data_IF_170727161611
#
_entry.id   IF_170727161611
#
_cell.length_a   1.000
_cell.length_b   1.000
_cell.length_c   1.000
_cell.angle_alpha   90.00
_cell.angle_beta   90.00
_cell.angle_gamma   90.00
#
_symmetry.space_group_name_H-M   'P 1'
#
loop_
_entity.id
_entity.type
_entity.pdbx_description
1 polymer ?
#
# COMPACT_ATOMS: atom_id res chain seq x y z
N UNK A 1 -19.43 -12.10 -1.55
CA UNK A 1 -18.52 -11.69 -2.59
C UNK A 1 -17.47 -13.14 -2.88
N UNK A 2 -17.42 -14.05 -3.85
CA UNK A 2 -16.50 -14.83 -4.50
C UNK A 2 -15.30 -14.61 -5.40
N UNK A 3 -14.39 -15.21 -5.14
CA UNK A 3 -13.18 -14.87 -6.39
C UNK A 3 -13.84 -15.89 -7.32
N UNK A 4 -13.54 -15.19 -8.48
CA UNK A 4 -13.79 -15.90 -10.15
C UNK A 4 -12.40 -16.07 -10.94
N UNK A 5 -12.46 -17.50 -10.45
CA UNK A 5 -11.46 -18.21 -11.35
C UNK A 5 -11.46 -18.05 -13.05
N UNK A 6 -12.75 -17.96 -13.15
CA UNK A 6 -12.78 -18.01 -15.03
C UNK A 6 -12.29 -16.76 -15.27
N UNK A 7 -12.22 -15.38 -14.08
CA UNK A 7 -12.41 -14.15 -14.88
C UNK A 7 -10.67 -13.50 -14.38
N UNK A 8 -10.10 -14.21 -13.52
CA UNK A 8 -8.32 -14.70 -13.12
C UNK A 8 -8.10 -15.10 -14.43
N UNK A 9 -8.23 -15.98 -14.98
CA UNK A 9 -8.23 -16.90 -16.30
C UNK A 9 -7.97 -16.31 -17.44
N UNK A 10 -9.30 -15.19 -17.67
CA UNK A 10 -9.58 -14.27 -19.25
C UNK A 10 -7.93 -13.09 -18.73
N UNK A 11 -8.15 -12.39 -17.32
CA UNK A 11 -7.58 -11.56 -17.59
C UNK A 11 -5.84 -11.90 -17.50
N UNK A 12 -5.56 -13.07 -16.94
CA UNK A 12 -3.98 -13.63 -17.34
C UNK A 12 -3.73 -13.84 -18.91
N UNK A 13 -5.02 -14.30 -19.42
CA UNK A 13 -4.72 -14.40 -20.46
C UNK A 13 -4.95 -13.33 -21.94
N UNK A 14 -5.30 -12.31 -20.88
CA UNK A 14 -5.69 -11.06 -22.06
C UNK A 14 -4.05 -10.03 -21.30
N UNK A 15 -3.14 -10.45 -20.86
CA UNK A 15 -2.13 -9.84 -20.36
C UNK A 15 -1.32 -10.80 -20.80
N UNK A 16 -0.88 -12.25 -21.33
CA UNK A 16 0.13 -13.07 -21.79
C UNK A 16 0.86 -13.54 -20.46
N UNK A 17 0.16 -13.39 -19.24
CA UNK A 17 0.75 -13.64 -17.93
C UNK A 17 0.30 -15.00 -17.90
N UNK A 18 1.05 -16.13 -17.20
CA UNK A 18 0.28 -17.52 -16.70
C UNK A 18 -0.16 -17.33 -15.42
N UNK A 19 -0.89 -17.62 -14.94
CA UNK A 19 -1.54 -18.42 -13.11
C UNK A 19 -0.53 -18.02 -12.67
N UNK A 20 0.35 -19.18 -12.61
CA UNK A 20 1.67 -19.05 -11.76
C UNK A 20 2.86 -17.83 -11.76
N UNK A 21 3.08 -17.68 -13.17
CA UNK A 21 3.33 -15.92 -12.82
C UNK A 21 2.85 -14.88 -11.93
N UNK A 22 1.61 -14.70 -12.29
CA UNK A 22 0.68 -14.16 -11.37
C UNK A 22 1.08 -14.12 -9.79
N UNK A 23 0.82 -15.25 -9.63
CA UNK A 23 0.37 -15.70 -8.22
C UNK A 23 1.99 -15.44 -7.52
N UNK A 24 2.82 -15.79 -8.17
CA UNK A 24 4.09 -15.50 -7.80
C UNK A 24 4.89 -13.87 -7.83
N UNK A 25 4.53 -13.42 -8.44
CA UNK A 25 4.58 -11.80 -8.49
C UNK A 25 3.71 -11.20 -7.53
N UNK A 26 2.19 -11.30 -7.21
CA UNK A 26 1.59 -10.83 -5.71
C UNK A 26 1.91 -12.02 -4.85
N UNK A 27 2.93 -12.43 -4.07
CA UNK A 27 3.45 -12.91 -3.31
C UNK A 27 2.40 -14.12 -2.66
N UNK A 28 1.39 -14.28 -3.55
CA UNK A 28 0.41 -15.42 -2.90
C UNK A 28 0.65 -17.08 -3.37
N UNK A 29 0.70 -17.95 -2.29
CA UNK A 29 0.85 -19.66 -2.74
C UNK A 29 -0.37 -20.14 -3.30
N UNK A 30 -0.23 -21.32 -4.26
CA UNK A 30 -1.07 -21.87 -4.96
C UNK A 30 -1.91 -22.50 -4.00
N UNK A 31 -1.53 -22.80 -2.78
CA UNK A 31 -2.42 -23.73 -2.05
C UNK A 31 -3.71 -22.52 -1.33
N UNK A 32 -3.00 -21.28 -1.15
CA UNK A 32 -3.64 -19.80 -0.98
C UNK A 32 -4.90 -19.33 -1.66
N UNK A 33 -4.69 -19.53 -3.14
CA UNK A 33 -4.92 -19.19 -4.05
C UNK A 33 -6.10 -20.39 -4.59
N UNK A 34 -6.29 -21.16 -4.21
CA UNK A 34 -7.37 -22.54 -4.42
C UNK A 34 -7.94 -22.55 -3.17
N UNK A 35 -7.59 -22.36 -1.90
CA UNK A 35 -8.30 -21.83 -0.38
C UNK A 35 -9.51 -20.84 -1.25
N UNK A 36 -9.15 -20.15 -1.24
CA UNK A 36 -9.66 -18.86 -1.71
C UNK A 36 -10.90 -18.67 -2.85
N UNK A 37 -10.73 -19.55 -3.34
CA UNK A 37 -11.65 -19.77 -5.15
C UNK A 37 -12.42 -21.25 -4.43
N UNK A 38 -12.28 -21.89 -3.45
CA UNK A 38 -13.49 -22.39 -3.13
C UNK A 38 -13.80 -22.00 -1.67
N UNK A 39 -13.93 -20.68 -1.46
CA UNK A 39 -14.73 -20.07 -0.20
C UNK A 39 -15.87 -19.57 -0.70
N UNK A 40 -17.17 -19.79 -0.30
CA UNK A 40 -17.96 -18.93 -0.73
C UNK A 40 -18.09 -17.43 -0.53
N UNK A 41 -17.25 -17.00 0.39
CA UNK A 41 -17.00 -15.47 0.51
C UNK A 41 -15.51 -15.27 0.97
N UNK A 42 -15.15 -14.49 0.40
CA UNK A 42 -13.44 -13.99 0.59
C UNK A 42 -13.29 -12.67 1.52
N UNK A 43 -14.79 -12.05 2.01
CA UNK A 43 -14.55 -11.36 2.67
C UNK A 43 -14.98 -11.75 4.08
N UNK A 44 -13.95 -10.99 5.17
CA UNK A 44 -14.42 -11.31 6.63
C UNK A 44 -15.84 -11.36 6.91
N UNK A 45 -16.26 -12.19 7.74
CA UNK A 45 -17.77 -12.01 8.33
C UNK A 45 -18.04 -10.56 9.02
N UNK A 46 -17.31 -10.43 9.33
CA UNK A 46 -17.60 -8.44 9.94
C UNK A 46 -17.92 -7.31 8.88
N UNK A 47 -17.24 -7.70 8.11
CA UNK A 47 -17.56 -6.63 6.80
C UNK A 47 -18.81 -7.02 6.17
N UNK A 48 -18.87 -8.58 5.40
CA UNK A 48 -20.82 -8.65 5.24
C UNK A 48 -21.62 -8.71 5.96
N UNK A 49 -21.48 -8.45 7.69
CA UNK A 49 -22.33 -7.87 8.42
C UNK A 49 -22.77 -6.75 8.40
N UNK A 50 -21.51 -5.84 8.50
CA UNK A 50 -21.70 -4.31 8.43
C UNK A 50 -22.30 -4.00 6.99
N UNK A 51 -22.06 -4.72 5.87
CA UNK A 51 -22.94 -4.57 4.30
C UNK A 51 -23.78 -4.55 4.46
N UNK A 52 -24.78 -5.50 5.42
CA UNK A 52 -26.10 -6.32 5.60
C UNK A 52 -27.00 -5.08 6.27
N UNK A 53 -26.15 -4.81 7.80
CA UNK A 53 -26.80 -3.63 8.06
C UNK A 53 -26.82 -2.29 7.43
N UNK A 54 -25.83 -2.08 6.62
CA UNK A 54 -26.21 -0.76 5.98
C UNK A 54 -27.16 -0.68 4.76
N UNK A 55 -27.74 -2.44 4.39
CA UNK A 55 -28.31 -2.28 3.14
C UNK A 55 -27.47 -2.04 1.86
N UNK A 56 -26.48 -2.10 1.76
CA UNK A 56 -25.56 -1.85 0.80
C UNK A 56 -24.36 -2.91 0.35
N UNK A 57 -24.00 -2.96 -0.79
CA UNK A 57 -22.88 -3.77 -1.27
C UNK A 57 -22.04 -3.91 -0.62
N UNK A 58 -20.97 -4.89 -0.35
CA UNK A 58 -19.67 -4.65 0.13
C UNK A 58 -18.76 -3.66 -0.58
N UNK A 59 -18.59 -3.94 -1.87
CA UNK A 59 -18.02 -3.13 -2.75
C UNK A 59 -18.36 -1.65 -2.48
N UNK A 60 -19.16 -1.44 -1.92
CA UNK A 60 -19.39 0.58 -1.48
C UNK A 60 -18.50 0.39 -0.09
N UNK A 61 -17.82 -0.42 0.75
CA UNK A 61 -17.47 -0.44 1.82
C UNK A 61 -16.03 -0.27 1.45
N UNK A 62 -15.83 -0.36 -0.01
CA UNK A 62 -14.11 -0.63 0.43
C UNK A 62 -13.50 0.53 -0.74
N UNK A 63 -12.76 1.48 -0.36
CA UNK A 63 -12.12 2.33 -1.08
C UNK A 63 -10.58 1.94 -1.41
N UNK A 64 -10.48 2.05 -2.61
CA UNK A 64 -9.12 2.00 -2.93
C UNK A 64 -8.22 2.79 -2.28
N UNK A 65 -6.79 2.23 -1.84
CA UNK A 65 -6.53 3.39 -1.40
C UNK A 65 -5.81 4.03 -2.43
N UNK A 66 -5.74 5.46 -2.38
CA UNK A 66 -5.41 6.19 -3.00
C UNK A 66 -3.81 6.43 -3.45
N UNK A 67 -3.68 7.40 -4.49
CA UNK A 67 -2.21 7.17 -4.73
C UNK A 67 -1.14 7.86 -3.89
N UNK A 68 -1.82 8.62 -2.85
CA UNK A 68 -0.81 9.35 -1.80
C UNK A 68 -0.41 8.20 -0.85
N UNK A 69 -2.47 7.79 -0.25
CA UNK A 69 -1.96 6.26 1.00
C UNK A 69 -0.77 5.46 0.09
N UNK A 70 -0.64 5.55 -0.95
CA UNK A 70 0.43 4.28 -1.56
C UNK A 70 1.47 4.82 -0.97
N UNK A 71 1.54 6.10 -1.42
CA UNK A 71 2.60 6.71 -1.41
C UNK A 71 3.93 6.64 0.27
N UNK A 72 2.41 7.33 1.10
CA UNK A 72 2.60 7.39 2.77
C UNK A 72 3.06 5.93 2.62
N UNK A 73 2.47 4.55 2.49
CA UNK A 73 2.83 3.37 3.00
C UNK A 73 3.97 2.77 2.85
N UNK A 74 4.49 3.36 1.56
CA UNK A 74 5.45 3.01 0.61
C UNK A 74 7.20 3.33 1.62
N UNK A 75 6.63 4.92 1.86
CA UNK A 75 7.61 5.43 2.92
C UNK A 75 7.89 5.11 3.64
N UNK A 76 6.82 4.68 5.02
CA UNK A 76 6.59 3.53 5.94
C UNK A 76 7.14 2.87 5.98
N UNK A 77 7.04 1.66 5.05
CA UNK A 77 8.15 0.69 4.70
C UNK A 77 9.27 0.70 4.51
N UNK A 78 9.70 2.12 3.89
CA UNK A 78 11.08 2.14 3.47
C UNK A 78 11.99 2.55 4.87
N UNK A 79 11.36 3.15 5.63
CA UNK A 79 11.47 3.57 7.03
C UNK A 79 12.28 2.49 7.78
N UNK A 80 10.73 2.15 8.05
CA UNK A 80 11.01 0.25 8.79
C UNK A 80 11.90 -0.27 7.93
N UNK A 81 12.53 -0.95 7.16
CA UNK A 81 13.35 -1.60 6.49
C UNK A 81 14.52 -0.71 7.51
N UNK A 82 14.97 0.67 7.21
CA UNK A 82 15.94 1.08 7.41
C UNK A 82 16.20 1.05 8.67
N UNK A 83 15.65 1.03 9.68
CA UNK A 83 15.56 0.99 11.08
C UNK A 83 15.69 -0.23 11.45
N UNK A 84 15.11 -1.22 10.81
CA UNK A 84 15.37 -2.76 11.17
C UNK A 84 17.18 -3.28 10.75
N UNK A 85 17.70 -1.91 10.18
CA UNK A 85 19.01 -2.33 9.76
C UNK A 85 20.13 -1.44 11.00
N UNK A 86 19.96 -0.84 11.74
CA UNK A 86 19.91 0.27 11.92
C UNK A 86 19.16 0.53 13.43
N UNK A 87 19.09 -0.30 14.05
CA UNK A 87 18.00 0.36 15.66
C UNK A 87 18.04 1.87 16.37
N UNK A 88 19.02 2.12 16.31
CA UNK A 88 19.47 3.65 16.69
C UNK A 88 19.15 4.22 15.92
N UNK A 89 18.72 3.88 15.07
CA UNK A 89 18.34 5.60 14.07
C UNK A 89 16.30 5.60 14.35
N UNK A 90 16.43 7.17 14.66
CA UNK A 90 14.99 7.78 14.96
C UNK A 90 14.56 7.65 13.36
N UNK A 91 13.24 6.76 13.63
CA UNK A 91 12.09 6.21 13.05
C UNK A 91 11.40 7.35 12.04
N UNK A 92 11.46 8.52 12.39
CA UNK A 92 10.71 9.67 12.46
C UNK A 92 11.04 10.85 11.47
N UNK A 93 12.86 10.75 11.89
CA UNK A 93 13.76 11.70 11.35
C UNK A 93 14.27 11.01 9.72
N UNK A 94 13.78 9.38 10.02
CA UNK A 94 14.37 8.44 8.48
C UNK A 94 13.10 8.99 7.76
N UNK A 95 11.83 9.02 7.84
CA UNK A 95 10.93 9.04 7.32
C UNK A 95 10.67 10.21 6.68
N UNK A 96 11.09 11.15 7.58
CA UNK A 96 10.96 12.71 7.63
C UNK A 96 12.23 13.01 6.03
N UNK A 97 13.43 11.89 6.36
CA UNK A 97 14.31 12.27 5.25
C UNK A 97 13.70 12.01 3.82
N UNK A 98 12.89 10.54 3.61
CA UNK A 98 12.70 10.05 2.57
C UNK A 98 11.58 10.58 1.52
N UNK A 99 10.95 11.45 2.91
CA UNK A 99 9.60 12.51 2.18
C UNK A 99 10.70 13.16 0.84
N UNK A 100 11.63 13.87 1.77
CA UNK A 100 12.37 15.22 1.53
C UNK A 100 12.85 14.94 -0.01
N UNK A 101 13.28 13.70 0.22
CA UNK A 101 14.19 12.89 -0.85
C UNK A 101 13.34 12.71 -2.23
N UNK A 102 12.33 12.68 -1.98
CA UNK A 102 11.12 12.89 -3.10
C UNK A 102 11.15 13.77 -4.13
N UNK A 103 11.51 15.21 -3.21
CA UNK A 103 11.55 16.07 -3.89
C UNK A 103 12.55 16.67 -5.03
N UNK A 104 12.19 17.23 -5.99
CA UNK A 104 13.20 17.95 -6.93
C UNK A 104 14.39 18.53 -6.17
N UNK A 105 16.05 18.26 -6.60
CA UNK A 105 17.15 18.43 -5.92
C UNK A 105 16.51 20.67 -5.60
N UNK A 106 16.42 20.94 -6.57
CA UNK A 106 15.97 22.30 -6.24
C UNK A 106 15.09 22.62 -5.28
N UNK A 107 13.80 22.41 -5.10
CA UNK A 107 13.06 22.69 -4.17
C UNK A 107 13.25 21.66 -3.00
N UNK A 108 14.34 21.06 -2.27
CA UNK A 108 15.07 20.54 -1.24
C UNK A 108 16.28 21.72 -0.72
N UNK A 109 16.53 21.87 -1.56
CA UNK A 109 17.95 23.27 -1.82
C UNK A 109 17.16 24.55 -1.29
N UNK A 110 16.02 25.09 -1.77
CA UNK A 110 15.30 26.22 -1.40
C UNK A 110 14.30 25.81 -0.23
N UNK A 111 14.12 24.81 0.31
CA UNK A 111 13.59 24.65 1.75
C UNK A 111 14.39 24.91 2.65
N UNK A 112 15.48 24.18 2.71
CA UNK A 112 16.66 24.42 3.36
C UNK A 112 17.24 25.45 3.68
N UNK A 113 17.16 26.23 2.77
CA UNK A 113 17.83 28.25 2.34
C UNK A 113 16.76 28.68 3.06
N UNK A 114 15.68 28.87 3.14
CA UNK A 114 14.24 29.17 3.55
C UNK A 114 14.05 29.43 4.91
N UNK A 115 14.67 27.69 5.36
CA UNK A 115 14.88 28.07 6.99
C UNK A 115 15.88 28.29 7.67
N UNK A 116 17.02 28.28 6.96
CA UNK A 116 18.37 29.21 7.22
C UNK A 116 18.26 30.44 7.29
N UNK A 117 17.34 31.05 6.47
CA UNK A 117 16.70 32.46 6.47
C UNK A 117 15.79 32.83 7.55
N UNK A 118 15.53 31.92 8.31
CA UNK A 118 14.63 32.34 9.39
C UNK A 118 15.35 31.37 10.53
N UNK A 119 16.85 32.00 10.95
CA UNK A 119 17.17 31.38 12.39
C UNK A 119 16.28 32.25 13.55
N UNK A 120 15.71 31.64 14.32
CA UNK A 120 14.94 31.90 15.39
C UNK A 120 15.14 33.66 15.90
N UNK A 121 14.10 34.35 15.01
CA UNK A 121 13.78 35.37 15.81
C UNK A 121 13.27 35.02 16.98
N UNK A 122 14.04 34.67 17.93
CA UNK A 122 12.71 35.26 19.40
C UNK A 122 13.70 36.23 20.18
N UNK A 123 13.06 37.14 20.43
CA UNK A 123 13.35 38.32 22.01
C UNK A 123 14.14 37.36 22.81
#
# INVERSE_FOLDING_TARGET
MRLSGKNIRRLCGERMISLNALLKNAGVSKTAYYHLIAKESVFPRSIGALAAALDVRPSVLLEEADRESRRAIRLLEAADRIVAGDPSMDRDNVRHTLLLLEEKPIDRLRRSLLRARRPDLQP
#
